data_IF_631617503326
#
_entry.id   IF_631617503326
#
_cell.length_a   1.000
_cell.length_b   1.000
_cell.length_c   1.000
_cell.angle_alpha   90.00
_cell.angle_beta   90.00
_cell.angle_gamma   90.00
#
_symmetry.space_group_name_H-M   'P 1'
#
loop_
_entity.id
_entity.type
_entity.pdbx_description
1 polymer ?
#
# COMPACT_ATOMS: atom_id res chain seq x y z
N UNK A 1 -7.44 -3.32 -6.88
CA UNK A 1 -6.10 -2.65 -6.01
C UNK A 1 -5.91 -1.71 -6.56
N UNK A 2 -5.17 -1.32 -7.66
CA UNK A 2 -4.78 -0.57 -8.62
C UNK A 2 -5.86 0.67 -8.31
N UNK A 3 -6.98 0.85 -8.60
CA UNK A 3 -8.54 1.54 -8.43
C UNK A 3 -8.62 2.34 -6.97
N UNK A 4 -8.12 1.30 -6.12
CA UNK A 4 -8.36 1.61 -4.23
C UNK A 4 -7.00 2.80 -3.93
N UNK A 5 -5.53 2.10 -4.59
CA UNK A 5 -4.93 3.48 -4.67
C UNK A 5 -4.52 4.58 -5.10
N UNK A 6 -5.37 4.72 -6.32
CA UNK A 6 -6.16 5.76 -7.23
C UNK A 6 -6.90 6.50 -6.22
N UNK A 7 -7.87 6.03 -5.68
CA UNK A 7 -8.56 6.64 -4.42
C UNK A 7 -7.76 7.30 -3.35
N UNK A 8 -6.95 6.34 -2.00
CA UNK A 8 -5.83 6.98 -1.43
C UNK A 8 -5.22 8.28 -2.14
N UNK A 9 -4.20 7.92 -3.84
CA UNK A 9 -3.62 9.12 -4.02
C UNK A 9 -4.47 10.25 -3.89
N UNK A 10 -5.56 10.49 -4.64
CA UNK A 10 -6.67 11.18 -4.50
C UNK A 10 -7.19 11.89 -3.59
N UNK A 11 -7.42 11.08 -2.30
CA UNK A 11 -7.27 12.18 -1.02
C UNK A 11 -6.63 12.12 -0.15
N UNK A 12 -5.43 12.12 -0.74
CA UNK A 12 -4.00 12.55 -0.12
C UNK A 12 -3.59 13.98 -0.28
N UNK A 13 -3.70 14.45 0.81
CA UNK A 13 -3.57 16.14 0.63
C UNK A 13 -2.16 16.11 0.08
N UNK A 14 -2.09 17.76 -0.70
CA UNK A 14 -1.24 18.29 -1.34
C UNK A 14 0.35 18.31 -0.23
N UNK A 15 1.43 17.94 -0.29
CA UNK A 15 2.24 17.69 0.44
C UNK A 15 2.67 16.44 1.53
N UNK A 16 1.79 15.45 1.16
CA UNK A 16 1.65 14.39 1.87
C UNK A 16 1.78 13.30 1.29
N UNK A 17 2.43 12.30 1.60
CA UNK A 17 2.57 10.82 0.98
C UNK A 17 2.10 10.03 1.94
N UNK A 18 1.35 9.21 1.15
CA UNK A 18 0.62 8.07 1.79
C UNK A 18 1.35 6.58 1.65
N UNK A 19 1.12 5.66 2.69
CA UNK A 19 2.06 4.58 2.88
C UNK A 19 1.27 3.22 2.78
N UNK A 20 1.03 2.58 2.13
CA UNK A 20 -0.09 1.26 2.74
C UNK A 20 0.77 0.29 2.92
N UNK A 21 0.18 -1.12 4.23
CA UNK A 21 0.75 -1.66 4.73
C UNK A 21 0.27 -2.63 3.81
N UNK A 22 0.76 -4.10 3.21
CA UNK A 22 0.47 -4.99 2.40
C UNK A 22 0.99 -6.56 3.29
N UNK A 23 -0.11 -7.36 3.28
CA UNK A 23 0.38 -8.68 3.91
C UNK A 23 1.05 -9.21 2.48
N UNK A 24 1.39 -10.99 2.59
CA UNK A 24 2.14 -11.50 1.46
C UNK A 24 1.03 -12.26 0.52
N UNK A 25 -0.62 -11.90 0.32
CA UNK A 25 -1.32 -12.57 -0.10
C UNK A 25 -0.36 -12.01 -1.98
N UNK A 26 -0.63 -13.30 -2.72
CA UNK A 26 -0.12 -13.20 -4.27
C UNK A 26 -0.81 -12.06 -4.88
N UNK A 27 -1.33 -11.81 -5.18
CA UNK A 27 -2.15 -10.14 -5.91
C UNK A 27 -1.18 -9.17 -5.16
N UNK A 28 -0.81 -8.83 -3.86
CA UNK A 28 0.07 -7.75 -3.40
C UNK A 28 1.53 -8.02 -4.38
N UNK A 29 1.59 -7.49 -5.56
CA UNK A 29 3.15 -7.09 -6.10
C UNK A 29 3.60 -5.64 -5.64
N UNK A 30 4.87 -5.58 -5.47
CA UNK A 30 5.30 -4.32 -5.19
C UNK A 30 5.54 -3.32 -6.60
N UNK A 31 5.06 -3.36 -7.63
CA UNK A 31 5.26 -2.18 -8.88
C UNK A 31 3.68 -2.02 -9.00
N UNK A 32 2.75 -2.32 -8.26
CA UNK A 32 0.82 -1.93 -8.22
C UNK A 32 1.15 -0.48 -7.94
N UNK A 33 2.12 0.35 -6.82
CA UNK A 33 2.42 1.59 -6.50
C UNK A 33 3.21 2.83 -7.51
N UNK A 34 3.62 2.21 -8.27
CA UNK A 34 4.98 3.00 -9.02
C UNK A 34 4.22 3.63 -9.93
N UNK A 35 2.98 3.98 -10.32
CA UNK A 35 2.24 4.60 -10.97
C UNK A 35 1.92 5.81 -10.44
N UNK A 36 1.82 6.02 -8.95
CA UNK A 36 1.62 7.05 -8.06
C UNK A 36 2.94 7.88 -7.70
N UNK A 37 2.38 9.05 -7.57
CA UNK A 37 4.36 9.98 -7.26
C UNK A 37 4.25 10.07 -5.14
N UNK A 38 2.53 9.60 -5.02
CA UNK A 38 2.11 10.68 -3.50
C UNK A 38 1.96 9.04 -2.56
N UNK A 39 1.93 7.35 -3.71
CA UNK A 39 1.58 6.40 -2.41
C UNK A 39 2.98 5.56 -2.77
N UNK A 40 2.69 4.89 -1.38
CA UNK A 40 4.29 3.29 -1.62
C UNK A 40 3.32 2.60 -0.81
N UNK A 41 3.78 1.39 -0.97
CA UNK A 41 3.33 0.32 -0.29
C UNK A 41 4.38 -0.44 0.67
N UNK A 42 4.62 -0.88 1.91
CA UNK A 42 5.25 -1.56 2.86
C UNK A 42 4.65 -3.10 2.72
N UNK A 43 5.06 -3.88 1.83
CA UNK A 43 5.36 -5.46 2.13
C UNK A 43 5.64 -5.93 3.29
N UNK A 44 4.64 -6.87 4.24
CA UNK A 44 5.43 -7.46 5.89
C UNK A 44 6.13 -8.38 5.36
N UNK A 45 7.09 -8.42 5.85
CA UNK A 45 7.78 -10.26 5.88
C UNK A 45 6.35 -11.22 6.03
N UNK A 46 6.92 -12.26 5.53
CA UNK A 46 6.30 -13.84 5.25
C UNK A 46 6.11 -14.61 6.40
N UNK A 47 4.59 -14.74 7.12
CA UNK A 47 3.79 -15.22 8.31
C UNK A 47 4.41 -14.35 9.44
N UNK A 48 4.47 -13.24 9.37
CA UNK A 48 4.27 -12.10 10.63
C UNK A 48 2.67 -11.32 10.67
N UNK A 49 1.76 -11.96 11.39
CA UNK A 49 0.49 -11.55 11.23
C UNK A 49 0.86 -10.26 12.40
N UNK A 50 1.34 -10.44 13.24
CA UNK A 50 2.20 -9.15 14.58
C UNK A 50 1.83 -7.84 13.99
N UNK A 51 2.37 -8.12 12.70
CA UNK A 51 2.48 -6.62 12.10
C UNK A 51 1.13 -6.12 11.79
N UNK A 52 0.64 -6.49 11.39
CA UNK A 52 -0.71 -6.51 10.32
C UNK A 52 -1.37 -5.80 11.33
N UNK A 53 -1.81 -3.86 11.40
CA UNK A 53 -2.79 -3.56 12.22
C UNK A 53 -4.03 -4.06 12.10
N UNK A 54 -4.22 -5.11 11.16
CA UNK A 54 -5.89 -5.35 11.10
C UNK A 54 -6.40 -6.19 11.80
N UNK A 55 -5.37 -7.45 12.42
CA UNK A 55 -5.25 -8.22 12.99
C UNK A 55 -5.00 -7.93 14.07
#
# INVERSE_FOLDING_TARGET
MIDHLKQISSATDKGRHAVVIMDGAGWHTEDIANEFENVSIIKLPPYSPELNPIE
#
